data_IF_103801757404
#
_entry.id   IF_103801757404
#
_cell.length_a   1.000
_cell.length_b   1.000
_cell.length_c   1.000
_cell.angle_alpha   90.00
_cell.angle_beta   90.00
_cell.angle_gamma   90.00
#
_symmetry.space_group_name_H-M   'P 1'
#
loop_
_entity.id
_entity.type
_entity.pdbx_description
1 polymer ?
#
# COMPACT_ATOMS: atom_id res chain seq x y z
N UNK A 1 -6.76 -2.04 -5.63
CA UNK A 1 -7.19 -1.23 -4.64
C UNK A 1 -8.62 -1.73 -3.87
N UNK A 2 -9.50 -1.04 -5.46
CA UNK A 2 -11.17 -1.09 -5.14
C UNK A 2 -11.54 -2.27 -4.93
N UNK A 3 -10.95 -3.83 -5.66
CA UNK A 3 -11.71 -5.27 -5.19
C UNK A 3 -11.05 -5.71 -3.73
N UNK A 4 -9.70 -4.70 -2.90
CA UNK A 4 -9.70 -4.83 -1.23
C UNK A 4 -10.00 -4.36 -1.02
N UNK A 5 -10.98 -3.44 -1.01
CA UNK A 5 -12.09 -2.67 0.06
C UNK A 5 -12.95 -3.72 0.22
N UNK A 6 -13.72 -4.50 -0.84
CA UNK A 6 -14.67 -5.23 -0.54
C UNK A 6 -14.93 -6.38 0.82
N UNK A 7 -13.51 -6.85 0.87
CA UNK A 7 -12.61 -7.88 2.06
C UNK A 7 -13.63 -7.35 2.76
N UNK A 8 -13.03 -5.95 4.04
CA UNK A 8 -13.28 -5.44 4.83
C UNK A 8 -14.78 -5.16 5.08
N UNK A 9 -15.36 -4.49 4.00
CA UNK A 9 -16.92 -4.11 3.72
C UNK A 9 -17.71 -5.14 3.95
N UNK A 10 -17.56 -6.79 3.65
CA UNK A 10 -18.64 -7.53 3.82
C UNK A 10 -17.99 -8.12 5.28
N UNK A 11 -16.77 -8.46 5.79
CA UNK A 11 -16.80 -8.75 6.36
C UNK A 11 -17.39 -7.86 7.62
N UNK A 12 -17.06 -6.28 7.97
CA UNK A 12 -17.95 -5.62 8.54
C UNK A 12 -19.32 -5.84 8.64
N UNK A 13 -20.50 -5.98 7.14
CA UNK A 13 -21.88 -6.09 7.12
C UNK A 13 -22.01 -7.46 7.97
N UNK A 14 -21.41 -8.48 7.48
CA UNK A 14 -21.11 -9.59 7.75
C UNK A 14 -21.51 -9.98 9.61
N UNK A 15 -20.39 -8.66 10.44
CA UNK A 15 -20.74 -8.78 11.86
C UNK A 15 -21.48 -8.31 12.42
N UNK A 16 -21.89 -7.47 11.56
CA UNK A 16 -23.22 -6.07 12.00
C UNK A 16 -24.56 -6.84 11.80
N UNK A 17 -24.75 -7.98 10.92
CA UNK A 17 -25.88 -8.58 10.75
C UNK A 17 -25.92 -9.83 11.52
N UNK A 18 -24.84 -10.38 11.96
CA UNK A 18 -24.87 -11.72 12.50
C UNK A 18 -25.21 -13.34 11.90
N UNK A 19 -24.39 -12.78 10.08
CA UNK A 19 -24.99 -13.70 9.36
C UNK A 19 -22.94 -14.73 8.93
N UNK A 20 -23.45 -15.45 9.97
CA UNK A 20 -21.96 -16.28 9.40
C UNK A 20 -20.57 -15.38 9.69
N UNK A 21 -20.18 -14.25 10.40
CA UNK A 21 -19.72 -13.62 10.08
C UNK A 21 -17.61 -13.89 9.85
N UNK A 22 -17.82 -15.70 10.82
CA UNK A 22 -16.66 -15.96 10.78
C UNK A 22 -16.21 -17.00 9.21
N UNK A 23 -17.25 -16.98 8.40
CA UNK A 23 -17.68 -18.19 7.21
C UNK A 23 -18.24 -17.30 6.15
N UNK A 24 -18.95 -16.18 5.65
CA UNK A 24 -19.83 -16.00 5.04
C UNK A 24 -18.79 -15.05 4.09
N UNK A 25 -18.10 -14.34 4.50
CA UNK A 25 -16.52 -13.13 3.75
C UNK A 25 -15.71 -14.75 2.76
N UNK A 26 -15.16 -15.78 3.11
CA UNK A 26 -14.63 -16.67 2.94
C UNK A 26 -15.37 -17.63 1.43
N UNK A 27 -16.89 -17.89 1.62
CA UNK A 27 -17.75 -18.69 0.42
C UNK A 27 -17.88 -17.41 0.00
N UNK A 28 -17.94 -15.78 0.00
CA UNK A 28 -18.17 -15.38 -1.09
C UNK A 28 -16.83 -15.06 -1.88
N UNK A 29 -15.68 -15.04 -1.60
CA UNK A 29 -14.32 -14.94 -1.90
C UNK A 29 -13.93 -16.05 -3.25
N UNK A 30 -14.46 -17.37 -2.49
CA UNK A 30 -13.97 -18.44 -2.80
C UNK A 30 -15.39 -18.30 -4.22
N UNK A 31 -16.17 -17.93 -4.04
CA UNK A 31 -17.61 -17.91 -5.24
C UNK A 31 -17.00 -16.98 -6.59
N UNK A 32 -16.32 -16.13 -6.05
CA UNK A 32 -15.87 -15.12 -6.81
C UNK A 32 -15.02 -15.55 -7.90
N UNK A 33 -14.15 -16.33 -6.72
CA UNK A 33 -12.75 -16.65 -7.60
C UNK A 33 -12.79 -18.05 -8.27
N UNK A 34 -13.98 -18.42 -8.32
CA UNK A 34 -14.56 -19.67 -9.07
C UNK A 34 -15.08 -18.92 -10.13
N UNK A 35 -16.08 -17.80 -10.51
CA UNK A 35 -16.50 -17.53 -11.44
C UNK A 35 -15.21 -16.70 -12.33
N UNK A 36 -14.36 -15.61 -11.78
CA UNK A 36 -13.43 -15.31 -12.13
C UNK A 36 -12.24 -16.68 -12.95
N UNK A 37 -12.13 -17.80 -12.27
CA UNK A 37 -11.27 -18.64 -13.54
C UNK A 37 -12.33 -19.34 -14.28
N UNK A 38 -13.29 -19.46 -14.17
CA UNK A 38 -14.37 -19.88 -15.49
C UNK A 38 -14.35 -19.10 -16.06
N UNK A 39 -14.44 -18.01 -16.07
CA UNK A 39 -14.43 -16.64 -17.16
C UNK A 39 -13.06 -16.84 -17.51
N UNK A 40 -12.02 -16.99 -16.89
CA UNK A 40 -10.80 -16.73 -17.98
C UNK A 40 -10.20 -17.85 -18.67
N UNK A 41 -10.93 -19.38 -18.39
CA UNK A 41 -10.77 -20.80 -19.11
C UNK A 41 -11.70 -20.47 -19.99
N UNK A 42 -13.04 -20.33 -19.95
CA UNK A 42 -13.72 -20.00 -20.95
C UNK A 42 -13.67 -18.66 -21.99
N UNK A 43 -13.00 -17.56 -21.64
CA UNK A 43 -12.79 -16.83 -22.36
C UNK A 43 -11.15 -16.53 -22.75
N UNK A 44 -10.26 -17.58 -22.65
CA UNK A 44 -9.42 -17.15 -22.72
C UNK A 44 -9.35 -17.64 -24.57
N UNK A 45 -8.15 -16.42 -25.69
CA UNK A 45 -7.99 -16.74 -26.48
C UNK A 45 -7.04 -17.48 -26.84
N UNK A 46 -7.28 -18.69 -26.98
CA UNK A 46 -6.24 -19.70 -27.33
C UNK A 46 -5.57 -19.43 -28.71
N UNK A 47 -5.16 -17.85 -29.41
CA UNK A 47 -4.25 -17.23 -30.41
C UNK A 47 -3.88 -16.55 -29.39
N UNK A 48 -2.83 -16.69 -28.23
CA UNK A 48 -1.75 -15.23 -28.14
C UNK A 48 -0.77 -15.69 -28.90
N UNK A 49 -1.19 -15.23 -29.97
CA UNK A 49 -0.09 -15.16 -30.59
C UNK A 49 0.98 -14.41 -29.96
N UNK A 50 1.99 -15.36 -29.35
CA UNK A 50 3.08 -14.72 -28.77
C UNK A 50 3.78 -13.93 -30.02
N UNK A 51 3.84 -12.71 -29.85
CA UNK A 51 4.27 -12.23 -30.95
C UNK A 51 5.79 -12.32 -31.05
N UNK A 52 6.17 -12.75 -32.51
CA UNK A 52 7.29 -13.67 -32.74
C UNK A 52 9.07 -13.12 -31.93
N UNK A 53 9.27 -13.05 -30.85
CA UNK A 53 10.23 -12.77 -30.37
C UNK A 53 11.43 -13.47 -31.28
N UNK A 54 12.32 -12.66 -31.91
CA UNK A 54 13.15 -13.43 -33.02
C UNK A 54 13.97 -13.75 -32.19
N UNK A 55 14.59 -15.76 -32.27
CA UNK A 55 15.56 -15.83 -31.56
C UNK A 55 16.30 -15.09 -31.37
N UNK A 56 16.89 -14.21 -31.95
CA UNK A 56 17.96 -13.65 -31.43
C UNK A 56 17.92 -12.42 -29.93
N UNK A 57 16.20 -11.85 -30.06
CA UNK A 57 16.15 -11.45 -28.73
C UNK A 57 15.93 -12.03 -27.71
N UNK A 58 15.74 -13.46 -27.71
CA UNK A 58 15.32 -14.10 -26.65
C UNK A 58 17.17 -14.70 -26.44
N UNK A 59 18.28 -14.51 -27.01
CA UNK A 59 19.36 -14.56 -26.47
C UNK A 59 20.34 -13.63 -26.36
N UNK A 60 19.91 -12.15 -26.15
CA UNK A 60 20.31 -11.21 -25.45
C UNK A 60 20.41 -11.33 -24.36
N UNK A 61 21.62 -12.11 -23.50
CA UNK A 61 21.84 -12.14 -21.84
C UNK A 61 21.33 -10.93 -21.29
N UNK A 62 20.11 -10.68 -20.90
CA UNK A 62 19.23 -9.11 -19.81
C UNK A 62 20.67 -9.00 -19.03
N UNK A 63 20.80 -7.58 -18.79
CA UNK A 63 21.66 -7.28 -17.78
C UNK A 63 21.66 -7.87 -16.27
N UNK A 64 22.17 -7.82 -15.47
CA UNK A 64 22.31 -8.38 -14.40
C UNK A 64 21.60 -7.30 -13.26
N UNK A 65 20.99 -7.46 -12.27
CA UNK A 65 20.10 -6.74 -11.47
C UNK A 65 21.18 -5.40 -11.18
N UNK A 66 21.99 -5.29 -10.44
CA UNK A 66 23.10 -4.20 -10.56
C UNK A 66 23.74 -3.63 -11.52
N UNK A 67 23.73 -4.28 -12.50
CA UNK A 67 23.60 -3.06 -13.81
C UNK A 67 23.01 -3.06 -14.26
N UNK A 68 21.26 -2.98 -14.48
CA UNK A 68 20.41 -2.56 -14.33
C UNK A 68 19.97 -1.13 -13.33
N UNK A 69 20.74 -1.42 -12.72
CA UNK A 69 20.34 -0.37 -10.73
C UNK A 69 21.08 0.59 -11.34
N UNK A 70 22.21 0.59 -12.33
CA UNK A 70 23.31 1.74 -12.70
C UNK A 70 22.63 3.08 -13.08
N UNK A 71 23.21 4.27 -11.54
CA UNK A 71 22.49 4.94 -12.10
C UNK A 71 20.87 5.76 -11.56
N UNK A 72 20.20 4.62 -11.38
CA UNK A 72 19.33 4.67 -11.36
C UNK A 72 18.81 4.22 -9.81
N UNK A 73 19.76 3.60 -9.03
CA UNK A 73 19.53 2.78 -7.98
C UNK A 73 18.83 4.12 -6.82
N UNK A 74 19.41 5.14 -6.61
CA UNK A 74 18.78 5.81 -5.42
C UNK A 74 17.33 6.38 -5.53
N UNK A 75 16.90 7.02 -6.67
CA UNK A 75 15.43 7.19 -7.29
C UNK A 75 14.26 5.77 -6.93
N UNK A 76 15.21 4.56 -7.70
CA UNK A 76 14.66 3.75 -7.15
C UNK A 76 13.87 2.97 -6.19
N UNK A 77 15.10 2.80 -5.06
CA UNK A 77 15.06 2.80 -3.56
C UNK A 77 14.24 3.20 -3.14
N UNK A 78 14.46 5.24 -3.39
CA UNK A 78 13.50 5.86 -3.03
C UNK A 78 11.76 5.10 -3.38
N UNK A 79 11.66 5.20 -4.45
CA UNK A 79 10.43 4.63 -5.16
C UNK A 79 9.78 3.44 -3.70
N UNK A 80 10.81 2.32 -3.65
CA UNK A 80 10.38 0.87 -3.19
C UNK A 80 10.46 1.22 -1.89
N UNK A 81 11.07 1.79 -1.36
CA UNK A 81 11.33 2.39 -0.08
C UNK A 81 9.92 3.42 0.39
N UNK A 82 9.25 3.69 0.04
CA UNK A 82 7.85 4.80 -0.27
C UNK A 82 7.15 4.18 0.34
N UNK A 83 7.05 2.98 -1.04
CA UNK A 83 5.64 2.26 -1.27
C UNK A 83 5.88 0.91 0.07
N UNK A 84 6.57 0.27 0.16
CA UNK A 84 6.82 -0.65 1.52
C UNK A 84 6.25 0.08 2.82
N UNK A 85 7.09 1.30 3.03
CA UNK A 85 6.63 2.11 4.12
C UNK A 85 5.08 2.62 3.89
N UNK A 86 4.65 3.09 3.64
CA UNK A 86 2.51 3.16 3.14
C UNK A 86 2.12 1.97 3.28
N UNK A 87 2.64 0.83 3.03
CA UNK A 87 1.88 -0.53 2.83
C UNK A 87 2.14 -1.41 4.37
N UNK A 88 3.44 -1.07 4.90
CA UNK A 88 3.72 -1.09 6.26
C UNK A 88 2.68 -0.86 7.33
N UNK A 89 2.19 0.59 7.30
CA UNK A 89 1.70 1.03 8.14
C UNK A 89 0.24 0.60 7.94
N UNK A 90 -0.22 0.21 6.77
CA UNK A 90 -1.89 -0.17 6.32
C UNK A 90 -1.74 -1.49 6.80
N UNK A 91 -0.52 -2.55 7.05
CA UNK A 91 -0.80 -3.72 7.34
C UNK A 91 -0.51 -3.65 9.12
N UNK A 92 0.04 -3.02 9.93
CA UNK A 92 -0.34 -2.69 10.99
C UNK A 92 -1.74 -2.60 11.12
N UNK A 93 -2.39 -1.26 10.84
CA UNK A 93 -3.69 -1.44 10.85
C UNK A 93 -4.67 -2.25 10.63
N UNK A 94 -4.11 -3.05 9.66
CA UNK A 94 -5.33 -4.27 9.51
C UNK A 94 -5.18 -5.26 10.56
N UNK A 95 -3.68 -4.67 11.03
CA UNK A 95 -3.81 -6.73 12.05
C UNK A 95 -4.09 -6.20 13.26
N UNK A 96 -3.66 -4.68 13.88
CA UNK A 96 -3.68 -4.10 15.18
C UNK A 96 -4.90 -2.94 15.73
N UNK A 97 -5.64 -2.49 14.41
CA UNK A 97 -5.90 -1.56 14.03
C UNK A 97 -7.12 -1.98 15.11
N UNK A 98 -8.05 -3.12 15.32
CA UNK A 98 -9.23 -3.53 15.99
C UNK A 98 -9.07 -2.94 17.19
N UNK A 99 -7.82 -3.79 17.96
CA UNK A 99 -7.58 -3.35 19.33
C UNK A 99 -7.37 -1.87 19.64
N UNK A 100 -6.26 -1.36 18.88
CA UNK A 100 -6.32 0.17 19.29
C UNK A 100 -7.41 0.99 18.96
N UNK A 101 -8.38 0.60 18.06
CA UNK A 101 -9.63 1.79 17.95
C UNK A 101 -10.77 1.54 18.93
N UNK A 102 -10.31 -0.05 19.72
CA UNK A 102 -10.79 -0.05 20.73
C UNK A 102 -10.60 0.42 22.02
N UNK A 103 -9.06 0.53 22.61
CA UNK A 103 -8.73 0.51 23.84
C UNK A 103 -8.21 1.78 23.45
N UNK A 104 -7.60 2.61 22.49
CA UNK A 104 -7.36 3.75 22.52
C UNK A 104 -8.57 5.10 22.01
N UNK A 105 -9.40 4.45 21.04
CA UNK A 105 -10.59 5.84 20.89
C UNK A 105 -12.08 5.01 21.76
N UNK A 106 -12.14 4.04 21.86
CA UNK A 106 -13.09 3.52 22.54
C UNK A 106 -14.45 3.02 21.07
N UNK A 107 -13.55 2.65 19.86
CA UNK A 107 -14.62 1.99 19.17
C UNK A 107 -14.38 0.20 19.41
N UNK A 108 -15.05 0.26 19.95
CA UNK A 108 -15.61 -1.29 20.61
C UNK A 108 -16.30 -2.28 19.03
N UNK A 109 -16.70 -1.44 18.06
CA UNK A 109 -17.70 -2.03 17.04
C UNK A 109 -16.61 -2.26 16.28
N UNK A 110 -16.72 -3.57 15.55
CA UNK A 110 -15.59 -4.38 14.85
C UNK A 110 -16.21 -3.89 13.30
N UNK A 111 -17.01 -4.26 13.09
CA UNK A 111 -18.18 -4.02 11.79
C UNK A 111 -17.81 -2.59 11.35
N UNK A 112 -18.04 -2.00 12.12
CA UNK A 112 -17.39 -0.31 11.79
C UNK A 112 -16.40 0.30 11.50
N UNK A 113 -15.46 -0.48 12.38
CA UNK A 113 -13.88 -0.63 12.09
C UNK A 113 -13.52 -1.17 11.06
N UNK A 114 -14.50 -2.64 10.32
CA UNK A 114 -14.03 -2.81 8.82
C UNK A 114 -14.72 -1.95 8.07
N UNK A 115 -15.51 -0.97 8.01
CA UNK A 115 -16.42 0.10 6.94
C UNK A 115 -15.50 1.02 7.12
N UNK A 116 -14.39 1.34 8.34
CA UNK A 116 -13.60 2.76 7.85
C UNK A 116 -12.47 1.95 7.12
N UNK A 117 -12.02 0.57 6.97
CA UNK A 117 -10.82 0.50 6.13
C UNK A 117 -11.71 0.27 4.93
N UNK A 118 -12.65 -0.01 4.74
CA UNK A 118 -13.07 -0.19 3.30
C UNK A 118 -13.46 1.29 3.15
N UNK A 119 -13.66 2.23 3.83
CA UNK A 119 -13.55 3.79 3.14
C UNK A 119 -11.88 4.34 2.75
N UNK A 120 -11.35 3.77 3.96
CA UNK A 120 -9.75 3.79 3.55
C UNK A 120 -8.86 3.56 2.49
N UNK A 121 -9.48 2.30 1.95
CA UNK A 121 -9.31 1.64 0.53
C UNK A 121 -10.22 1.94 -0.62
N UNK A 122 -10.81 2.56 -0.63
CA UNK A 122 -12.02 3.23 -1.71
C UNK A 122 -11.22 4.48 -2.07
N UNK A 123 -11.03 5.44 -0.82
CA UNK A 123 -10.19 6.70 -0.90
C UNK A 123 -9.12 6.33 -1.32
N UNK A 124 -8.08 5.53 -1.16
CA UNK A 124 -7.16 5.33 -2.36
C UNK A 124 -7.20 4.64 -3.11
N UNK A 125 -8.49 3.55 -3.65
CA UNK A 125 -8.26 3.62 -4.94
C UNK A 125 -8.95 4.71 -5.87
N UNK A 126 -9.48 6.01 -5.27
CA UNK A 126 -10.02 6.77 -5.96
C UNK A 126 -8.57 7.83 -6.45
N UNK A 127 -8.08 7.78 -5.56
CA UNK A 127 -6.95 8.90 -5.36
C UNK A 127 -6.00 8.36 -6.31
N UNK A 128 -5.78 6.61 -6.85
CA UNK A 128 -5.44 5.87 -7.70
C UNK A 128 -5.27 6.72 -9.26
N UNK A 129 -6.73 6.72 -9.25
CA UNK A 129 -7.29 7.55 -10.49
C UNK A 129 -7.04 8.82 -10.54
N UNK A 130 -7.26 9.58 -9.86
CA UNK A 130 -6.89 11.05 -9.81
C UNK A 130 -5.24 10.97 -9.74
N UNK A 131 -4.44 10.56 -9.20
CA UNK A 131 -2.98 10.74 -9.16
C UNK A 131 -2.61 10.33 -10.20
N UNK A 132 -2.97 9.40 -11.46
CA UNK A 132 -2.87 9.37 -12.89
C UNK A 132 -2.65 10.68 -13.36
N UNK A 133 -3.82 11.72 -13.44
CA UNK A 133 -3.27 13.11 -13.66
C UNK A 133 -2.26 13.76 -13.99
N UNK A 134 -1.35 13.93 -12.32
CA UNK A 134 -0.48 14.57 -12.03
C UNK A 134 0.53 13.91 -12.60
N UNK A 135 1.61 14.80 -12.75
CA UNK A 135 3.24 14.12 -12.87
C UNK A 135 3.85 13.21 -11.20
N UNK A 136 4.23 11.85 -11.91
CA UNK A 136 4.68 10.89 -11.28
C UNK A 136 5.34 11.81 -9.70
N UNK A 137 6.45 12.47 -10.13
CA UNK A 137 7.12 12.99 -9.03
C UNK A 137 5.98 13.43 -7.97
N UNK A 138 5.27 14.63 -8.43
CA UNK A 138 4.12 15.48 -7.86
C UNK A 138 3.55 14.86 -7.19
N UNK A 139 2.77 13.05 -7.75
CA UNK A 139 1.68 11.91 -7.12
C UNK A 139 2.53 11.59 -5.91
N UNK A 140 3.87 11.34 -6.04
CA UNK A 140 4.73 10.77 -5.02
C UNK A 140 4.77 11.68 -3.86
N UNK A 141 5.77 13.18 -4.19
CA UNK A 141 5.70 14.34 -2.97
C UNK A 141 4.49 14.72 -2.12
N UNK A 142 3.24 14.48 -2.91
CA UNK A 142 2.17 14.98 -2.08
C UNK A 142 1.68 13.57 -1.41
N UNK A 143 1.71 12.63 -1.68
CA UNK A 143 1.33 11.56 -0.82
C UNK A 143 2.14 11.03 0.19
N UNK A 144 3.52 11.41 0.05
CA UNK A 144 4.21 11.58 1.12
C UNK A 144 4.28 12.89 2.38
N UNK A 145 3.97 13.73 1.71
CA UNK A 145 3.19 14.84 2.39
C UNK A 145 1.92 14.70 3.56
N UNK A 146 1.03 13.87 2.82
CA UNK A 146 -0.34 13.46 3.17
C UNK A 146 0.09 12.59 4.49
N UNK A 147 0.76 11.54 3.80
CA UNK A 147 0.91 10.20 4.92
C UNK A 147 1.22 10.96 6.06
N UNK A 148 2.71 11.74 5.97
CA UNK A 148 2.70 12.51 7.40
C UNK A 148 2.29 13.09 8.54
N UNK A 149 1.08 14.09 7.41
CA UNK A 149 0.18 14.67 7.90
C UNK A 149 -1.00 13.86 7.87
N UNK A 150 -1.33 12.45 8.05
CA UNK A 150 -2.11 11.58 8.47
C UNK A 150 -1.44 10.94 9.70
N UNK A 151 -0.34 10.68 10.41
CA UNK A 151 0.41 9.94 11.07
C UNK A 151 0.28 10.56 12.40
N UNK A 152 0.67 12.32 12.10
CA UNK A 152 0.30 13.07 13.12
C UNK A 152 -1.16 13.57 13.62
N UNK A 153 -1.95 13.71 12.49
CA UNK A 153 -3.66 13.85 13.15
C UNK A 153 -3.57 12.68 13.57
N UNK A 154 -3.48 11.29 13.23
CA UNK A 154 -3.91 10.07 14.09
C UNK A 154 -3.28 9.69 15.44
N UNK A 155 -1.76 10.55 15.66
CA UNK A 155 -1.13 10.32 16.63
C UNK A 155 -1.92 11.37 17.61
N UNK A 156 -2.41 12.64 17.35
CA UNK A 156 -2.80 13.29 18.16
C UNK A 156 -4.40 12.67 18.75
N UNK A 157 -5.01 12.25 17.29
CA UNK A 157 -6.21 11.37 17.79
C UNK A 157 -6.60 10.80 18.96
N UNK A 158 -5.04 9.36 18.80
CA UNK A 158 -5.03 8.78 19.82
C UNK A 158 -4.96 8.91 21.44
N UNK A 159 -4.06 10.60 21.46
CA UNK A 159 -3.50 10.60 22.68
C UNK A 159 -5.14 11.89 23.49
N UNK A 160 -5.99 12.05 22.41
CA UNK A 160 -6.99 13.08 22.82
C UNK A 160 -8.02 12.12 22.85
N UNK A 161 -8.12 10.50 22.40
CA UNK A 161 -9.05 9.27 22.61
C UNK A 161 -10.13 10.43 21.80
N UNK A 162 -9.69 10.87 20.61
CA UNK A 162 -11.00 11.41 19.62
C UNK A 162 -10.95 10.81 18.10
N UNK A 163 -12.22 10.08 18.09
CA UNK A 163 -13.19 9.97 16.94
C UNK A 163 -12.98 10.62 15.90
N UNK A 164 -13.24 11.73 16.62
CA UNK A 164 -13.35 13.05 15.21
C UNK A 164 -11.87 13.38 14.87
N UNK A 165 -11.16 12.94 15.20
CA UNK A 165 -9.72 13.21 14.93
C UNK A 165 -9.07 12.14 13.90
N UNK A 166 -9.68 10.88 14.03
CA UNK A 166 -9.41 9.80 13.95
C UNK A 166 -10.06 9.34 11.73
N UNK A 167 -11.27 10.04 12.02
CA UNK A 167 -12.14 10.30 10.77
C UNK A 167 -10.97 11.33 9.45
N UNK A 168 -10.96 12.67 9.78
CA UNK A 168 -9.68 12.72 8.83
C UNK A 168 -8.50 12.13 8.40
N UNK A 169 -7.43 11.80 9.43
CA UNK A 169 -6.64 10.87 9.37
C UNK A 169 -6.72 9.64 8.58
N UNK A 170 -7.90 9.05 8.87
CA UNK A 170 -8.18 8.03 7.43
C UNK A 170 -8.13 8.71 6.35
N UNK A 171 -9.21 9.41 5.90
CA UNK A 171 -9.26 10.38 4.68
C UNK A 171 -7.70 10.80 3.96
N UNK A 172 -7.39 11.05 4.48
CA UNK A 172 -5.82 12.13 4.55
C UNK A 172 -4.83 10.52 4.46
N UNK A 173 -4.70 9.55 5.13
CA UNK A 173 -3.89 8.62 4.84
C UNK A 173 -4.49 7.41 3.53
N UNK A 174 -5.61 7.61 3.29
CA UNK A 174 -5.99 7.03 2.44
C UNK A 174 -5.83 7.76 0.75
N UNK A 175 -5.65 8.80 0.77
CA UNK A 175 -5.39 9.67 -0.36
C UNK A 175 -3.73 9.28 -0.79
N UNK A 176 -2.63 9.44 0.41
CA UNK A 176 -1.86 9.34 0.81
C UNK A 176 -1.22 7.31 0.30
N UNK A 177 -2.14 6.54 0.76
CA UNK A 177 -1.43 5.22 0.15
C UNK A 177 -1.95 5.12 -1.36
N UNK A 178 -2.94 5.70 -1.90
CA UNK A 178 -2.77 5.67 -3.38
C UNK A 178 -1.93 6.20 -4.15
N UNK A 179 -1.56 7.66 -3.58
CA UNK A 179 -0.63 8.73 -4.27
C UNK A 179 1.11 7.82 -4.45
N UNK A 180 1.43 7.72 -3.03
CA UNK A 180 2.52 7.04 -3.22
C UNK A 180 2.79 5.86 -4.15
N UNK A 181 1.23 4.79 -4.08
CA UNK A 181 1.80 3.76 -4.56
C UNK A 181 2.03 4.40 -6.09
N UNK A 182 0.75 5.06 -7.14
CA UNK A 182 0.78 5.56 -8.20
C UNK A 182 1.96 6.57 -8.52
N UNK A 183 2.89 7.58 -8.36
CA UNK A 183 3.48 8.20 -8.47
C UNK A 183 5.04 7.14 -8.08
N UNK A 184 5.11 6.39 -7.42
CA UNK A 184 5.99 5.42 -7.26
C UNK A 184 6.62 4.67 -8.22
N UNK A 185 5.28 3.34 -8.72
CA UNK A 185 4.94 2.78 -9.65
C UNK A 185 5.31 3.31 -11.17
N UNK A 186 4.43 4.74 -11.40
CA UNK A 186 5.16 5.27 -12.69
C UNK A 186 6.11 5.91 -12.45
N UNK A 187 6.98 6.03 -12.15
CA UNK A 187 8.55 6.76 -11.87
C UNK A 187 9.61 5.39 -12.00
N UNK A 188 8.90 4.08 -11.37
CA UNK A 188 10.05 3.27 -11.13
C UNK A 188 9.53 2.50 -12.87
N UNK A 189 8.51 2.83 -13.56
CA UNK A 189 8.65 2.43 -14.82
C UNK A 189 9.34 3.32 -16.12
N UNK A 190 8.65 4.28 -15.35
CA UNK A 190 9.90 5.47 -16.61
C UNK A 190 11.19 5.05 -16.10
N UNK A 191 12.03 4.85 -15.38
CA UNK A 191 13.45 4.58 -14.89
C UNK A 191 13.97 2.61 -15.50
N UNK A 192 12.54 2.22 -15.37
CA UNK A 192 13.04 0.63 -15.91
C UNK A 192 13.03 0.40 -17.64
N UNK A 193 12.74 1.40 -18.41
CA UNK A 193 12.35 1.24 -19.46
C UNK A 193 14.36 1.33 -20.14
N UNK A 194 14.43 -0.13 -20.79
CA UNK A 194 15.38 -0.26 -21.67
C UNK A 194 16.65 -1.09 -20.58
N UNK A 195 16.31 -1.27 -19.43
CA UNK A 195 17.17 -1.69 -18.40
C UNK A 195 16.84 -2.36 -17.96
N UNK A 196 16.11 -4.14 -18.52
CA UNK A 196 15.67 -4.74 -17.73
C UNK A 196 14.41 -4.96 -16.82
N UNK A 197 13.87 -4.32 -17.62
CA UNK A 197 12.11 -3.82 -17.30
C UNK A 197 11.89 -4.70 -16.51
N UNK A 198 11.36 -5.97 -16.21
CA UNK A 198 10.94 -7.34 -15.50
C UNK A 198 11.82 -7.69 -14.69
N UNK A 199 13.20 -8.01 -14.65
CA UNK A 199 13.82 -7.63 -13.60
C UNK A 199 13.93 -6.44 -12.21
N UNK A 200 14.16 -5.10 -12.60
CA UNK A 200 13.36 -4.17 -11.70
C UNK A 200 12.07 -3.76 -10.99
N UNK A 201 11.01 -4.52 -11.88
CA UNK A 201 9.86 -4.42 -11.56
C UNK A 201 9.64 -5.36 -10.26
N UNK A 202 10.29 -6.74 -10.73
CA UNK A 202 9.92 -7.93 -9.45
C UNK A 202 10.93 -7.76 -8.43
N UNK A 203 11.83 -6.84 -8.50
CA UNK A 203 12.51 -6.50 -7.20
C UNK A 203 12.03 -5.36 -6.60
N UNK A 204 10.76 -4.45 -7.30
CA UNK A 204 10.46 -3.60 -6.85
C UNK A 204 9.47 -4.31 -5.72
N UNK A 205 8.80 -4.90 -6.18
CA UNK A 205 7.69 -5.65 -5.74
C UNK A 205 8.13 -6.71 -4.37
N UNK A 206 9.50 -7.31 -4.77
CA UNK A 206 10.26 -8.60 -3.62
C UNK A 206 9.91 -7.14 -2.32
N UNK A 207 10.89 -5.86 -2.67
CA UNK A 207 10.88 -5.18 -1.72
C UNK A 207 9.76 -4.91 -0.86
N UNK A 208 8.82 -4.47 -1.98
CA UNK A 208 7.66 -3.69 -1.13
C UNK A 208 6.96 -4.78 -0.38
N UNK A 209 7.02 -6.21 -0.65
CA UNK A 209 6.44 -7.16 -0.43
C UNK A 209 6.98 -7.73 1.11
N UNK A 210 7.51 -6.57 1.38
CA UNK A 210 8.33 -7.20 3.12
C UNK A 210 7.39 -6.26 4.09
N UNK A 211 6.64 -5.55 3.68
CA UNK A 211 5.75 -4.96 4.29
C UNK A 211 4.58 -6.22 5.33
N UNK A 212 4.50 -7.17 4.89
CA UNK A 212 3.86 -8.19 5.67
C UNK A 212 4.57 -8.32 6.84
N UNK A 213 5.91 -8.58 7.25
CA UNK A 213 6.73 -9.02 8.36
C UNK A 213 6.57 -7.70 9.53
N UNK A 214 6.39 -6.18 8.95
CA UNK A 214 6.17 -5.68 9.94
C UNK A 214 5.61 -5.11 10.90
N UNK A 215 3.86 -6.08 11.21
CA UNK A 215 3.23 -6.41 12.02
C UNK A 215 3.94 -6.94 13.13
N UNK A 216 4.69 -7.78 12.87
CA UNK A 216 5.53 -9.06 13.81
C UNK A 216 5.39 -8.22 15.08
N UNK A 217 6.69 -7.48 14.90
CA UNK A 217 7.78 -6.77 15.72
C UNK A 217 6.99 -5.64 16.28
N UNK A 218 5.80 -5.10 15.72
CA UNK A 218 4.93 -4.33 16.65
C UNK A 218 3.98 -4.93 17.31
N UNK A 219 3.33 -6.20 17.02
CA UNK A 219 2.55 -7.33 17.93
C UNK A 219 3.55 -7.70 18.81
N UNK A 220 4.49 -7.38 19.01
CA UNK A 220 5.60 -8.06 19.94
C UNK A 220 5.38 -7.14 21.03
N UNK A 221 5.92 -5.78 20.57
CA UNK A 221 5.79 -4.72 21.09
C UNK A 221 4.48 -4.43 22.25
N UNK A 222 3.49 -4.59 21.48
CA UNK A 222 2.08 -4.59 22.19
C UNK A 222 1.65 -5.38 23.55
N UNK A 223 2.47 -6.78 23.10
CA UNK A 223 2.48 -7.87 24.00
C UNK A 223 3.50 -7.60 24.83
N UNK A 224 4.43 -6.97 25.16
CA UNK A 224 5.62 -6.20 26.09
C UNK A 224 5.74 -5.26 26.90
N UNK A 225 4.85 -3.85 26.01
CA UNK A 225 4.76 -2.58 26.56
C UNK A 225 3.01 -2.10 26.57
N UNK A 226 2.16 -3.36 26.22
CA UNK A 226 1.26 -2.70 25.96
C UNK A 226 0.44 -1.79 24.62
N UNK A 227 -0.96 -1.95 24.27
CA UNK A 227 -0.92 -1.16 23.43
C UNK A 227 -0.45 0.19 22.84
N UNK A 228 -0.86 1.10 24.29
CA UNK A 228 -0.42 2.57 24.23
C UNK A 228 0.77 2.67 23.75
N UNK A 229 1.67 2.48 24.16
CA UNK A 229 2.35 2.69 24.18
C UNK A 229 3.26 2.11 22.86
N UNK A 230 3.26 0.98 22.49
CA UNK A 230 3.31 0.51 21.28
C UNK A 230 3.03 1.28 20.54
N UNK A 231 1.36 2.06 19.74
CA UNK A 231 1.01 2.24 18.93
C UNK A 231 1.25 3.79 18.88
N UNK A 232 1.82 4.52 20.17
CA UNK A 232 2.23 5.73 19.86
C UNK A 232 3.78 5.86 19.41
N UNK A 233 4.77 4.98 20.03
CA UNK A 233 5.73 4.74 19.58
C UNK A 233 5.91 4.60 17.99
N UNK A 234 5.54 3.36 17.43
CA UNK A 234 5.22 3.07 16.22
C UNK A 234 4.71 4.09 15.53
N UNK A 235 3.60 5.49 15.48
CA UNK A 235 3.85 6.07 14.74
C UNK A 235 4.82 7.58 15.00
N UNK A 236 5.02 7.73 16.27
CA UNK A 236 6.33 8.23 16.37
C UNK A 236 7.21 7.95 14.94
N UNK A 237 7.54 7.20 14.77
CA UNK A 237 8.88 6.09 14.57
C UNK A 237 8.29 6.36 12.63
N UNK A 238 6.62 6.03 12.30
CA UNK A 238 6.49 6.15 11.37
C UNK A 238 6.56 7.56 11.03
N UNK A 239 5.97 8.46 11.42
CA UNK A 239 5.77 10.09 10.96
C UNK A 239 7.50 10.40 10.82
N UNK A 240 8.87 10.04 11.93
CA UNK A 240 10.46 9.88 11.74
C UNK A 240 10.94 9.69 10.54
N UNK A 241 10.58 8.33 10.21
CA UNK A 241 10.66 8.12 8.59
C UNK A 241 10.41 8.09 7.46
N UNK A 242 8.79 8.63 7.35
CA UNK A 242 8.23 9.20 6.15
C UNK A 242 8.62 10.65 6.02
N UNK A 243 9.26 11.15 7.41
CA UNK A 243 9.61 12.84 6.78
C UNK A 243 11.10 12.69 6.40
N UNK A 244 12.00 11.74 6.58
CA UNK A 244 13.15 11.20 6.39
C UNK A 244 12.96 10.94 4.39
N UNK A 245 11.87 10.03 4.52
CA UNK A 245 11.58 9.77 2.60
C UNK A 245 11.02 11.19 1.95
N UNK A 246 9.96 11.67 2.91
CA UNK A 246 9.90 13.33 1.93
C UNK A 246 11.02 13.95 2.18
N UNK A 247 11.84 14.17 2.57
CA UNK A 247 12.45 15.44 2.34
C UNK A 247 13.75 15.17 1.57
N UNK A 248 13.97 13.43 1.87
CA UNK A 248 14.99 12.45 0.11
C UNK A 248 14.13 12.73 -1.23
N UNK A 249 13.03 12.59 -1.18
CA UNK A 249 12.01 12.92 -2.37
C UNK A 249 12.45 14.51 -2.78
N UNK A 250 12.49 15.17 -1.66
CA UNK A 250 12.59 16.95 -2.06
C UNK A 250 13.54 17.01 -3.12
N UNK A 251 14.68 16.66 -2.26
CA UNK A 251 16.38 16.28 -2.41
C UNK A 251 16.63 15.58 -3.93
N UNK A 252 15.83 14.84 -4.05
CA UNK A 252 16.11 14.08 -5.35
C UNK A 252 15.87 14.89 -6.49
N UNK A 253 16.43 14.80 -7.73
CA UNK A 253 16.17 15.41 -8.90
C UNK A 253 15.67 14.44 -9.79
N UNK A 254 14.38 13.96 -10.22
CA UNK A 254 14.05 13.00 -11.22
C UNK A 254 14.21 13.69 -12.40
N UNK A 255 15.87 13.47 -13.26
CA UNK A 255 16.16 14.52 -14.25
C UNK A 255 15.36 14.19 -15.14
N UNK A 256 14.83 14.37 -16.55
CA UNK A 256 14.42 13.85 -17.40
C UNK A 256 15.46 13.50 -18.36
N UNK A 257 16.62 14.10 -18.52
CA UNK A 257 17.67 13.63 -19.46
C UNK A 257 18.55 12.83 -18.89
N UNK A 258 17.93 11.68 -18.44
CA UNK A 258 18.81 10.59 -17.42
C UNK A 258 17.72 9.55 -17.59
N UNK A 259 16.61 9.58 -17.85
CA UNK A 259 14.92 9.02 -18.45
C UNK A 259 15.47 8.92 -19.80
#
# INVERSE_FOLDING_TARGET
VMGLALGPLLSGAALQLDLYPMALPFWLIMGLTLVATCGVLGGWPTSVQVANATPDAMQAKAPGLLQSLKGIGMPFHLCAWSVFFSWSFAACVFVIGPGAAEQLLGLGDRGVFGYSISAYLLIAGASQLFCQRLDARRALLSGLLSQCLAFAVLLLAFFQASLLLAVPALIIGGYAYGAIFVGSARLINQLAKGKGHGKLIAYFYMTVYLFNAVPVPLGLLVDATGMAPAVHGALMLFLLLGTGLLLMAYRIRFSPARL
#
